data_IF_223390447806
#
_entry.id   IF_223390447806
#
_cell.length_a   1.000
_cell.length_b   1.000
_cell.length_c   1.000
_cell.angle_alpha   90.00
_cell.angle_beta   90.00
_cell.angle_gamma   90.00
#
_symmetry.space_group_name_H-M   'P 1'
#
loop_
_entity.id
_entity.type
_entity.pdbx_description
1 polymer ?
#
# COMPACT_ATOMS: atom_id res chain seq x y z
N UNK A 1 29.57 -38.76 -52.90
CA UNK A 1 28.93 -40.33 -51.94
C UNK A 1 28.93 -39.75 -50.57
N UNK A 2 28.25 -38.90 -49.53
CA UNK A 2 27.13 -38.56 -49.46
C UNK A 2 26.44 -39.84 -48.40
N UNK A 3 26.92 -39.53 -47.01
CA UNK A 3 26.30 -39.75 -45.70
C UNK A 3 26.76 -38.49 -44.82
N UNK A 4 25.90 -38.13 -43.97
CA UNK A 4 24.48 -38.61 -43.65
C UNK A 4 24.11 -36.68 -43.08
N UNK A 5 22.35 -36.89 -43.42
CA UNK A 5 21.57 -35.99 -42.49
C UNK A 5 21.10 -35.98 -41.28
N UNK A 6 21.86 -35.79 -40.31
CA UNK A 6 21.38 -35.99 -38.59
C UNK A 6 20.63 -34.66 -38.91
N UNK A 7 18.85 -34.75 -39.09
CA UNK A 7 18.57 -33.37 -37.96
C UNK A 7 18.34 -32.80 -36.96
N UNK A 8 18.10 -31.78 -37.47
CA UNK A 8 18.15 -30.81 -35.82
C UNK A 8 16.65 -30.57 -35.67
N UNK A 9 16.74 -31.56 -34.92
CA UNK A 9 15.29 -31.50 -33.43
C UNK A 9 15.67 -29.71 -32.91
N UNK A 10 14.86 -28.71 -34.20
CA UNK A 10 14.52 -27.15 -33.46
C UNK A 10 13.61 -27.54 -32.19
N UNK A 11 14.48 -27.35 -31.20
CA UNK A 11 13.51 -26.96 -29.98
C UNK A 11 13.37 -25.38 -30.63
N UNK A 12 11.67 -25.30 -30.78
CA UNK A 12 10.90 -23.79 -30.93
C UNK A 12 11.31 -23.17 -29.77
N UNK A 13 11.74 -22.44 -29.42
CA UNK A 13 11.51 -21.31 -28.59
C UNK A 13 12.43 -20.15 -28.16
N UNK A 14 13.66 -20.75 -29.08
CA UNK A 14 15.31 -19.12 -29.06
C UNK A 14 15.23 -18.74 -29.99
N UNK A 15 15.01 -17.45 -30.43
CA UNK A 15 15.49 -16.38 -31.31
C UNK A 15 16.58 -15.95 -31.22
N UNK A 16 17.93 -16.38 -31.49
CA UNK A 16 18.84 -16.18 -30.83
C UNK A 16 19.60 -15.01 -32.48
N UNK A 17 19.85 -13.79 -32.54
CA UNK A 17 20.72 -13.03 -33.47
C UNK A 17 21.89 -12.30 -31.91
N UNK A 18 23.01 -12.32 -33.35
CA UNK A 18 24.39 -11.56 -32.73
C UNK A 18 24.40 -10.45 -32.01
N UNK A 19 23.30 -9.31 -32.68
CA UNK A 19 23.61 -8.11 -32.25
C UNK A 19 21.78 -7.55 -31.63
N UNK A 20 21.26 -8.20 -31.18
CA UNK A 20 20.18 -8.22 -30.38
C UNK A 20 20.83 -8.07 -28.98
N UNK A 21 20.38 -6.96 -28.04
CA UNK A 21 20.36 -6.96 -26.44
C UNK A 21 19.80 -7.79 -25.89
N UNK A 22 19.49 -8.44 -26.16
CA UNK A 22 18.15 -9.58 -25.34
C UNK A 22 18.03 -10.64 -26.03
N UNK A 23 17.24 -12.12 -24.80
CA UNK A 23 16.76 -13.18 -25.72
C UNK A 23 15.49 -13.07 -25.53
N UNK A 24 15.03 -13.90 -26.18
CA UNK A 24 12.67 -14.05 -26.11
C UNK A 24 12.80 -15.68 -25.61
N UNK A 25 12.01 -15.41 -24.34
CA UNK A 25 11.72 -16.88 -23.81
C UNK A 25 10.26 -16.83 -23.37
N UNK A 26 9.83 -17.92 -24.21
CA UNK A 26 7.84 -17.86 -23.95
C UNK A 26 7.74 -17.04 -24.07
N UNK A 27 7.87 -16.16 -25.66
CA UNK A 27 7.60 -14.94 -26.10
C UNK A 27 7.63 -13.57 -25.69
N UNK A 28 8.33 -13.51 -24.81
CA UNK A 28 9.03 -12.44 -24.01
C UNK A 28 10.57 -11.75 -23.72
N UNK A 29 10.84 -10.53 -23.71
CA UNK A 29 11.93 -10.24 -24.26
C UNK A 29 12.46 -10.19 -22.23
N UNK A 30 14.00 -10.54 -22.59
CA UNK A 30 14.58 -10.47 -21.63
C UNK A 30 16.05 -9.90 -21.78
N UNK A 31 16.63 -8.77 -21.59
CA UNK A 31 18.18 -8.05 -21.85
C UNK A 31 19.01 -8.48 -20.91
N UNK A 32 20.39 -8.75 -21.84
CA UNK A 32 21.19 -9.42 -21.11
C UNK A 32 21.61 -8.29 -19.97
N UNK A 33 21.79 -6.87 -20.38
CA UNK A 33 22.12 -6.52 -19.01
C UNK A 33 21.63 -6.98 -17.40
N UNK A 34 20.18 -6.68 -17.58
CA UNK A 34 19.12 -7.08 -16.79
C UNK A 34 19.18 -8.38 -16.14
N UNK A 35 19.33 -9.71 -16.85
CA UNK A 35 19.62 -11.07 -16.93
C UNK A 35 21.02 -10.92 -15.91
N UNK A 36 22.15 -10.25 -16.50
CA UNK A 36 23.32 -10.47 -15.52
C UNK A 36 22.98 -9.56 -14.33
N UNK A 37 22.46 -8.50 -13.67
CA UNK A 37 22.15 -7.81 -12.71
C UNK A 37 21.81 -8.49 -11.96
N UNK A 38 20.87 -9.66 -12.37
CA UNK A 38 19.59 -10.20 -11.58
C UNK A 38 20.11 -12.00 -11.35
N UNK A 39 21.38 -12.00 -11.81
CA UNK A 39 21.66 -13.39 -11.87
C UNK A 39 21.53 -14.27 -10.04
N UNK A 40 21.72 -15.49 -10.72
CA UNK A 40 20.82 -16.17 -9.01
C UNK A 40 21.98 -16.94 -7.96
N UNK A 41 23.29 -16.38 -9.19
CA UNK A 41 24.58 -18.17 -8.38
C UNK A 41 24.53 -17.29 -7.17
N UNK A 42 25.59 -17.99 -6.09
CA UNK A 42 25.94 -17.16 -4.95
C UNK A 42 27.08 -16.25 -4.42
N UNK A 43 27.73 -16.02 -6.17
CA UNK A 43 29.09 -15.28 -6.28
C UNK A 43 27.89 -13.90 -6.69
N UNK A 44 27.07 -13.68 -7.54
CA UNK A 44 26.12 -12.52 -7.76
C UNK A 44 24.87 -11.98 -7.10
N UNK A 45 24.60 -12.88 -5.87
CA UNK A 45 23.60 -13.10 -4.96
C UNK A 45 23.92 -13.59 -3.28
N UNK A 46 23.82 -12.90 -2.08
CA UNK A 46 24.31 -13.87 -0.85
C UNK A 46 23.32 -14.55 -0.58
N UNK A 47 23.25 -15.70 -0.69
CA UNK A 47 22.60 -16.74 -0.04
C UNK A 47 21.75 -16.51 1.08
N UNK A 48 21.87 -15.86 1.88
CA UNK A 48 21.04 -15.32 3.37
C UNK A 48 20.23 -13.96 2.94
N UNK A 49 20.63 -12.67 2.70
CA UNK A 49 19.82 -11.76 2.54
C UNK A 49 18.94 -11.71 1.19
N UNK A 50 19.33 -12.57 -0.01
CA UNK A 50 19.11 -12.32 -1.37
C UNK A 50 19.56 -11.16 -1.84
N UNK A 51 20.59 -10.22 -1.31
CA UNK A 51 21.05 -8.83 -1.69
C UNK A 51 22.40 -9.45 -2.96
N UNK A 52 22.42 -8.22 -3.89
CA UNK A 52 22.98 -8.53 -5.05
C UNK A 52 24.28 -8.07 -4.56
N UNK A 53 25.36 -8.97 -4.72
CA UNK A 53 26.84 -9.24 -5.06
C UNK A 53 27.64 -8.39 -6.25
N UNK A 54 26.84 -8.92 -7.31
CA UNK A 54 27.20 -8.39 -8.02
C UNK A 54 27.13 -6.69 -8.65
N UNK A 55 27.94 -6.20 -8.71
CA UNK A 55 27.37 -4.46 -8.81
C UNK A 55 27.71 -4.11 -10.92
N UNK A 56 26.61 -3.89 -11.11
CA UNK A 56 26.27 -4.18 -12.86
C UNK A 56 27.34 -2.80 -13.01
N UNK A 57 27.60 -1.74 -12.87
CA UNK A 57 28.14 -0.46 -12.62
C UNK A 57 29.71 -0.58 -13.06
N UNK A 58 30.19 -1.80 -12.64
CA UNK A 58 31.95 -2.41 -12.90
C UNK A 58 31.96 -2.95 -14.65
N UNK A 59 31.07 -3.18 -15.64
CA UNK A 59 31.15 -3.29 -16.15
C UNK A 59 30.72 -1.89 -17.36
N UNK A 60 32.08 -2.03 -17.94
CA UNK A 60 32.68 -1.19 -18.88
C UNK A 60 32.12 -1.00 -20.28
N UNK A 61 30.79 -1.99 -20.21
CA UNK A 61 29.78 -1.81 -21.50
C UNK A 61 28.72 -3.53 -21.12
N UNK A 62 27.79 -2.89 -21.31
CA UNK A 62 26.04 -3.86 -21.74
C UNK A 62 27.00 -5.26 -21.81
N UNK A 63 26.53 -6.43 -20.71
CA UNK A 63 27.46 -7.70 -20.45
C UNK A 63 26.82 -8.63 -22.15
N UNK A 64 27.52 -9.18 -22.76
CA UNK A 64 27.08 -9.86 -23.88
C UNK A 64 27.21 -11.38 -23.58
N UNK A 65 26.32 -12.00 -24.17
CA UNK A 65 26.55 -13.61 -23.98
C UNK A 65 27.54 -13.74 -25.12
N UNK A 66 28.36 -15.33 -24.50
CA UNK A 66 29.28 -16.29 -25.22
C UNK A 66 28.35 -17.62 -25.91
N UNK A 67 27.54 -17.77 -24.33
CA UNK A 67 26.54 -19.07 -25.16
C UNK A 67 24.89 -18.42 -24.79
N UNK A 68 23.78 -18.89 -25.32
CA UNK A 68 22.77 -19.15 -24.61
C UNK A 68 21.93 -20.42 -24.82
N UNK A 69 21.80 -21.38 -24.07
CA UNK A 69 21.14 -22.68 -24.45
C UNK A 69 19.87 -22.55 -22.94
N UNK A 70 18.21 -23.42 -23.35
CA UNK A 70 17.20 -23.58 -22.68
C UNK A 70 17.83 -24.91 -22.25
N UNK A 71 17.68 -25.56 -20.94
CA UNK A 71 18.30 -26.95 -20.65
C UNK A 71 17.43 -27.14 -19.74
N UNK A 72 16.47 -28.17 -19.24
CA UNK A 72 16.06 -28.72 -17.75
C UNK A 72 15.00 -27.31 -17.48
N UNK A 73 14.24 -27.01 -18.58
CA UNK A 73 13.59 -25.42 -17.74
C UNK A 73 14.49 -24.56 -17.42
N UNK A 74 15.51 -24.48 -18.03
CA UNK A 74 16.34 -23.26 -17.21
C UNK A 74 17.21 -22.85 -18.41
N UNK A 75 17.09 -21.23 -18.52
CA UNK A 75 17.85 -20.59 -19.30
C UNK A 75 19.18 -20.33 -18.93
N UNK A 76 19.99 -21.38 -19.35
CA UNK A 76 21.76 -20.73 -19.38
C UNK A 76 22.44 -20.17 -19.67
N UNK A 77 23.27 -18.75 -19.60
CA UNK A 77 23.82 -17.80 -20.34
C UNK A 77 25.47 -18.06 -19.81
N UNK A 78 26.29 -18.33 -20.57
CA UNK A 78 27.63 -18.34 -20.77
C UNK A 78 28.05 -16.79 -21.01
N UNK A 79 28.72 -16.07 -20.02
CA UNK A 79 29.36 -14.66 -20.37
C UNK A 79 30.42 -14.66 -21.05
N UNK A 80 30.52 -13.20 -21.32
CA UNK A 80 32.11 -12.86 -22.61
C UNK A 80 32.30 -12.43 -21.33
N UNK A 81 32.83 -12.59 -20.00
CA UNK A 81 33.72 -12.44 -19.27
C UNK A 81 34.96 -13.12 -18.76
N UNK A 82 35.78 -11.87 -18.10
CA UNK A 82 37.01 -12.46 -17.52
C UNK A 82 37.15 -12.01 -15.96
N UNK A 83 36.66 -12.81 -15.10
CA UNK A 83 36.89 -14.42 -15.30
C UNK A 83 35.64 -14.80 -15.58
N UNK A 84 35.32 -16.14 -16.65
CA UNK A 84 33.82 -16.53 -17.19
C UNK A 84 33.25 -16.68 -16.08
N UNK A 85 31.88 -16.33 -16.15
CA UNK A 85 30.82 -16.50 -15.79
C UNK A 85 29.64 -16.48 -16.17
N UNK A 86 28.78 -17.66 -15.74
CA UNK A 86 27.72 -18.19 -15.88
C UNK A 86 26.43 -18.22 -15.11
N UNK A 87 25.52 -17.69 -15.58
CA UNK A 87 23.74 -17.32 -15.10
C UNK A 87 23.11 -18.61 -15.27
N UNK A 88 22.03 -19.43 -14.40
CA UNK A 88 21.39 -20.52 -14.30
C UNK A 88 20.03 -19.56 -14.05
N UNK A 89 18.63 -19.43 -14.92
CA UNK A 89 17.60 -18.78 -14.22
C UNK A 89 16.53 -20.48 -14.81
N UNK A 90 15.62 -20.72 -13.79
CA UNK A 90 14.48 -21.02 -13.94
C UNK A 90 13.64 -20.51 -14.79
N UNK A 91 12.49 -21.12 -15.50
CA UNK A 91 11.84 -20.20 -16.88
C UNK A 91 10.48 -19.54 -16.17
N UNK A 92 10.50 -20.11 -15.16
CA UNK A 92 8.91 -19.83 -14.16
C UNK A 92 9.53 -18.16 -13.24
N UNK A 93 10.68 -18.46 -12.73
CA UNK A 93 11.90 -17.09 -12.21
C UNK A 93 11.41 -15.69 -13.36
N UNK A 94 11.45 -16.32 -14.57
CA UNK A 94 11.94 -14.83 -15.53
C UNK A 94 10.73 -14.90 -15.76
N UNK A 95 9.55 -15.86 -16.11
CA UNK A 95 7.88 -15.52 -16.20
C UNK A 95 7.27 -14.65 -15.10
N UNK A 96 7.88 -14.93 -14.02
CA UNK A 96 7.45 -14.10 -12.91
C UNK A 96 8.05 -12.49 -12.47
N UNK A 97 9.08 -12.88 -13.23
CA UNK A 97 9.97 -11.12 -13.23
C UNK A 97 9.58 -10.47 -14.33
N UNK A 98 8.98 -10.89 -15.33
CA UNK A 98 9.06 -10.41 -17.05
C UNK A 98 8.54 -8.98 -16.81
N UNK A 99 9.49 -8.05 -17.35
CA UNK A 99 8.86 -6.41 -17.63
C UNK A 99 8.79 -6.24 -18.87
N UNK A 100 8.84 -6.84 -19.90
CA UNK A 100 8.50 -6.93 -21.35
C UNK A 100 7.06 -6.88 -21.65
N UNK A 101 6.01 -6.74 -20.35
CA UNK A 101 4.37 -6.27 -20.22
C UNK A 101 4.72 -5.55 -19.23
N UNK A 102 4.12 -4.93 -19.59
CA UNK A 102 3.49 -3.11 -18.80
C UNK A 102 2.61 -3.50 -17.64
N UNK A 103 2.76 -4.60 -16.82
CA UNK A 103 2.71 -4.83 -15.61
C UNK A 103 2.43 -4.47 -14.34
N UNK A 104 1.93 -2.89 -14.11
CA UNK A 104 1.88 -2.55 -13.41
C UNK A 104 0.31 -3.43 -12.14
N UNK A 105 0.27 -4.74 -12.77
CA UNK A 105 -0.84 -4.77 -12.97
C UNK A 105 -1.49 -5.58 -11.27
N UNK A 106 -1.04 -6.41 -10.82
CA UNK A 106 -1.09 -7.43 -9.97
C UNK A 106 -1.57 -6.38 -8.27
N UNK A 107 -1.37 -5.61 -7.91
CA UNK A 107 -1.61 -4.97 -6.76
C UNK A 107 -2.76 -4.07 -7.23
N UNK A 108 -2.60 -3.33 -8.25
CA UNK A 108 -3.37 -2.16 -8.96
C UNK A 108 -4.40 -2.72 -9.07
N UNK A 109 -4.43 -3.85 -10.01
CA UNK A 109 -5.63 -4.87 -9.99
C UNK A 109 -6.60 -4.99 -9.11
N UNK A 110 -6.38 -4.94 -7.77
CA UNK A 110 -6.94 -5.29 -6.76
C UNK A 110 -8.21 -4.20 -5.99
N UNK A 111 -7.35 -3.13 -6.39
CA UNK A 111 -8.33 -1.44 -5.92
C UNK A 111 -9.53 -1.97 -5.85
N UNK A 112 -10.83 -1.67 -5.37
CA UNK A 112 -11.87 -1.42 -5.41
C UNK A 112 -12.51 -0.45 -5.25
N UNK A 113 -12.69 0.52 -5.88
CA UNK A 113 -13.36 2.04 -5.52
C UNK A 113 -14.73 1.79 -5.26
N UNK A 114 -15.33 2.41 -4.08
CA UNK A 114 -16.83 1.92 -3.52
C UNK A 114 -17.33 3.44 -2.85
N UNK A 115 -18.88 3.56 -2.82
CA UNK A 115 -19.29 4.10 -2.25
C UNK A 115 -20.51 3.11 -1.67
N UNK A 116 -20.98 4.36 -0.54
CA UNK A 116 -21.94 3.58 0.65
C UNK A 116 -22.78 2.43 -0.21
N UNK A 117 -23.57 2.66 -1.62
CA UNK A 117 -24.54 2.18 -2.16
C UNK A 117 -23.47 0.51 -2.64
N UNK A 118 -22.50 0.64 -2.75
CA UNK A 118 -21.98 -0.59 -3.25
C UNK A 118 -21.30 -1.12 -2.60
N UNK A 119 -20.90 -0.97 -1.17
CA UNK A 119 -21.02 -1.81 0.38
C UNK A 119 -21.93 -2.20 1.16
N UNK A 120 -23.20 -1.75 1.10
CA UNK A 120 -24.39 -2.25 0.98
C UNK A 120 -24.59 -2.92 0.17
N UNK A 121 -24.36 -3.33 -1.20
CA UNK A 121 -25.12 -4.52 -1.86
C UNK A 121 -23.90 -5.40 -2.26
N UNK A 122 -22.99 -5.13 -1.90
CA UNK A 122 -21.89 -6.28 -1.71
C UNK A 122 -21.64 -7.22 -0.51
N UNK A 123 -22.71 -6.12 0.62
CA UNK A 123 -22.44 -7.18 2.43
C UNK A 123 -20.76 -7.68 2.82
N UNK A 124 -20.23 -6.15 2.70
CA UNK A 124 -19.00 -6.58 3.51
C UNK A 124 -18.72 -7.38 4.16
N UNK A 125 -17.48 -8.13 4.56
CA UNK A 125 -17.17 -9.19 5.67
C UNK A 125 -16.79 -8.41 6.62
N UNK A 126 -17.48 -8.75 7.86
CA UNK A 126 -16.52 -8.37 8.99
C UNK A 126 -16.05 -10.15 9.60
N UNK A 127 -14.45 -9.51 9.94
CA UNK A 127 -14.05 -11.29 9.99
C UNK A 127 -13.23 -11.60 11.65
N UNK A 128 -14.28 -12.76 12.33
CA UNK A 128 -13.71 -12.99 13.47
C UNK A 128 -12.36 -13.63 13.48
N UNK A 129 -11.26 -13.35 14.65
CA UNK A 129 -10.14 -12.86 14.49
C UNK A 129 -9.62 -14.87 14.57
N UNK A 130 -10.82 -15.91 15.14
CA UNK A 130 -10.04 -17.19 15.48
C UNK A 130 -10.74 -18.12 14.45
N UNK A 131 -11.42 -17.10 13.55
CA UNK A 131 -12.32 -18.44 12.47
C UNK A 131 -11.67 -17.76 11.19
N UNK A 132 -10.76 -16.61 11.17
CA UNK A 132 -10.51 -16.30 9.11
C UNK A 132 -9.41 -16.59 9.28
N UNK A 133 -8.78 -16.85 8.15
CA UNK A 133 -7.58 -17.06 7.49
C UNK A 133 -7.09 -15.14 7.83
N UNK A 134 -5.84 -15.33 7.98
CA UNK A 134 -5.43 -13.61 7.79
C UNK A 134 -5.59 -13.40 6.07
N UNK A 135 -4.94 -14.07 4.97
CA UNK A 135 -5.04 -13.79 3.85
C UNK A 135 -6.48 -13.02 3.50
N UNK A 136 -7.28 -13.61 3.99
CA UNK A 136 -9.30 -13.58 3.42
C UNK A 136 -9.15 -11.95 4.20
N UNK A 137 -8.88 -11.24 5.40
CA UNK A 137 -8.83 -9.93 5.57
C UNK A 137 -7.78 -9.05 4.91
N UNK A 138 -7.07 -9.53 5.33
CA UNK A 138 -6.10 -9.00 4.48
C UNK A 138 -6.20 -8.80 3.32
N UNK A 139 -6.09 -9.45 2.33
CA UNK A 139 -7.17 -9.60 0.73
C UNK A 139 -8.09 -7.85 0.86
N UNK A 140 -9.15 -8.15 2.09
CA UNK A 140 -10.32 -6.98 1.95
C UNK A 140 -9.09 -6.06 2.21
N UNK A 141 -8.46 -5.91 3.26
CA UNK A 141 -7.59 -4.70 3.17
C UNK A 141 -6.88 -3.93 2.94
N UNK A 142 -6.41 -4.79 1.46
CA UNK A 142 -5.72 -4.35 0.03
C UNK A 142 -6.82 -3.54 -0.64
N UNK A 143 -7.66 -4.14 -0.92
CA UNK A 143 -8.98 -4.31 -2.38
C UNK A 143 -10.20 -2.94 -1.64
N UNK A 144 -10.40 -3.07 -0.48
CA UNK A 144 -10.95 -2.00 -0.20
C UNK A 144 -10.93 -0.71 0.55
N UNK A 145 -9.33 -1.15 1.04
CA UNK A 145 -8.80 0.09 2.09
C UNK A 145 -8.97 -0.25 3.46
N UNK A 146 -10.10 -0.83 4.08
CA UNK A 146 -10.47 -1.21 5.23
C UNK A 146 -10.85 -2.62 5.27
N UNK A 147 -10.68 -3.39 6.41
CA UNK A 147 -11.50 -4.08 7.17
C UNK A 147 -11.84 -3.91 8.60
N UNK A 148 -12.87 -4.51 9.22
CA UNK A 148 -13.26 -4.91 10.60
C UNK A 148 -12.75 -6.39 11.26
N UNK A 149 -11.86 -6.70 11.95
CA UNK A 149 -11.67 -7.52 12.68
C UNK A 149 -12.65 -8.06 13.69
N UNK A 150 -13.20 -8.86 14.09
CA UNK A 150 -13.96 -8.91 15.16
C UNK A 150 -13.43 -10.11 16.49
N UNK A 151 -13.89 -9.63 18.15
CA UNK A 151 -13.38 -10.73 18.97
C UNK A 151 -11.91 -10.89 19.36
N UNK A 152 -11.56 -10.32 18.95
CA UNK A 152 -9.97 -9.42 19.48
C UNK A 152 -9.74 -9.62 20.84
N UNK A 153 -9.29 -9.94 22.25
CA UNK A 153 -9.14 -9.71 23.30
C UNK A 153 -8.45 -8.67 23.51
N UNK A 154 -8.30 -8.40 24.11
CA UNK A 154 -7.86 -6.53 24.72
C UNK A 154 -6.21 -7.08 25.12
N UNK A 155 -6.15 -8.29 25.40
CA UNK A 155 -4.87 -9.10 25.86
C UNK A 155 -4.19 -8.84 24.51
N UNK A 156 -4.58 -9.51 23.81
CA UNK A 156 -4.14 -10.02 22.51
C UNK A 156 -3.93 -9.08 21.66
N UNK A 157 -4.58 -7.74 21.71
CA UNK A 157 -4.42 -6.67 20.68
C UNK A 157 -3.09 -6.26 20.23
N UNK A 158 -2.09 -5.99 21.22
CA UNK A 158 -0.40 -5.98 20.79
C UNK A 158 0.36 -6.86 20.17
N UNK A 159 -0.23 -8.34 20.31
CA UNK A 159 0.51 -9.09 20.10
C UNK A 159 0.32 -9.21 18.61
N UNK A 160 -0.89 -9.46 17.99
CA UNK A 160 -2.17 -9.52 16.78
C UNK A 160 -1.06 -7.75 16.10
N UNK A 161 -1.49 -6.75 16.55
CA UNK A 161 -0.92 -5.59 15.94
C UNK A 161 0.56 -5.46 15.46
N UNK A 162 1.48 -6.39 16.61
CA UNK A 162 3.23 -6.57 16.27
C UNK A 162 3.15 -7.62 14.94
N UNK A 163 2.40 -8.55 14.87
CA UNK A 163 2.49 -9.73 14.26
C UNK A 163 2.28 -9.26 12.35
N UNK A 164 1.43 -7.70 12.25
CA UNK A 164 1.44 -6.69 11.13
C UNK A 164 2.81 -6.42 11.09
N UNK A 165 3.20 -5.68 11.89
CA UNK A 165 4.29 -5.31 11.78
C UNK A 165 4.90 -4.21 13.04
N UNK A 166 6.00 -3.43 12.77
CA UNK A 166 5.96 -2.50 14.30
C UNK A 166 4.94 -1.55 14.97
N UNK A 167 4.62 -1.43 15.42
CA UNK A 167 3.69 -0.21 15.95
C UNK A 167 4.34 0.98 15.66
N UNK A 168 4.21 1.81 15.13
CA UNK A 168 4.52 3.46 14.95
C UNK A 168 4.40 3.91 16.26
N UNK A 169 5.63 4.29 16.84
CA UNK A 169 6.00 5.27 18.06
C UNK A 169 5.52 6.61 17.44
N UNK A 170 4.52 7.12 17.89
CA UNK A 170 4.16 9.02 17.61
C UNK A 170 4.58 10.14 18.99
N UNK A 171 4.06 11.14 18.74
CA UNK A 171 4.36 12.14 19.86
C UNK A 171 2.78 11.96 21.01
N UNK A 172 1.98 11.26 20.56
CA UNK A 172 1.02 10.40 21.41
C UNK A 172 1.49 8.76 22.65
N UNK A 173 2.59 8.14 22.10
CA UNK A 173 3.11 6.57 21.96
C UNK A 173 2.78 6.05 20.95
N UNK A 174 2.84 4.47 21.42
CA UNK A 174 2.67 3.88 20.55
C UNK A 174 1.15 3.17 19.79
N UNK A 175 0.30 2.69 21.65
CA UNK A 175 -0.98 2.93 21.55
C UNK A 175 -1.54 3.68 22.34
N UNK A 176 -2.61 4.38 21.78
CA UNK A 176 -3.00 6.06 22.30
C UNK A 176 -5.07 5.68 23.20
N UNK A 177 -4.74 5.71 23.91
CA UNK A 177 -6.00 5.91 24.85
C UNK A 177 -7.30 6.82 24.25
N UNK A 178 -8.24 7.04 23.49
CA UNK A 178 -9.10 8.20 23.65
C UNK A 178 -10.60 7.75 24.12
N UNK A 179 -10.53 8.34 25.17
CA UNK A 179 -11.76 8.48 26.04
C UNK A 179 -12.04 9.86 26.27
N UNK A 180 -13.36 10.15 26.63
CA UNK A 180 -13.67 11.30 26.90
C UNK A 180 -13.02 12.30 28.42
N UNK A 181 -12.19 11.61 28.98
CA UNK A 181 -11.50 12.42 29.76
C UNK A 181 -10.31 13.31 29.14
N UNK A 182 -10.16 13.30 27.81
CA UNK A 182 -9.07 14.40 27.16
C UNK A 182 -9.44 15.39 26.51
N UNK A 183 -11.30 15.10 26.21
CA UNK A 183 -11.69 16.07 25.55
C UNK A 183 -11.51 18.25 25.58
N UNK A 184 -10.58 18.17 26.42
CA UNK A 184 -10.01 19.84 26.18
C UNK A 184 -8.28 19.89 25.67
N UNK A 185 -7.97 18.72 25.44
CA UNK A 185 -6.81 18.24 24.92
C UNK A 185 -6.85 18.50 23.39
N UNK A 186 -7.78 17.11 22.76
CA UNK A 186 -8.58 17.08 21.41
C UNK A 186 -9.81 16.87 20.96
N UNK A 187 -9.82 17.32 20.01
CA UNK A 187 -11.20 17.21 19.67
C UNK A 187 -12.34 15.69 19.19
N UNK A 188 -10.89 14.76 19.01
CA UNK A 188 -11.22 13.43 18.97
C UNK A 188 -12.03 13.11 20.45
N UNK A 189 -11.54 13.63 21.42
CA UNK A 189 -12.21 13.14 22.51
C UNK A 189 -13.18 14.02 23.27
N UNK A 190 -13.54 14.48 22.40
CA UNK A 190 -15.22 15.58 22.45
C UNK A 190 -16.59 14.84 22.38
N UNK A 191 -17.60 15.03 22.76
CA UNK A 191 -18.78 14.29 22.12
C UNK A 191 -19.23 14.81 21.14
N UNK A 192 -18.83 15.59 19.74
CA UNK A 192 -19.20 16.31 18.84
C UNK A 192 -18.78 15.51 17.74
N UNK A 193 -19.29 14.96 16.81
CA UNK A 193 -18.94 14.69 15.28
C UNK A 193 -17.83 15.05 14.92
N UNK A 194 -17.34 13.45 14.57
CA UNK A 194 -15.89 14.00 13.89
C UNK A 194 -16.06 14.13 12.16
N UNK A 195 -15.95 15.16 11.61
CA UNK A 195 -15.85 14.66 10.20
C UNK A 195 -15.20 13.89 9.40
N UNK A 196 -15.50 13.40 8.22
CA UNK A 196 -14.28 12.59 7.45
C UNK A 196 -13.06 13.08 7.24
N UNK A 197 -11.46 12.68 7.73
CA UNK A 197 -10.57 13.28 7.77
C UNK A 197 -9.36 12.04 7.69
N UNK A 198 -7.82 12.37 7.12
CA UNK A 198 -6.97 11.25 7.54
C UNK A 198 -5.95 11.85 8.09
N UNK A 199 -5.39 11.17 9.67
CA UNK A 199 -4.89 11.35 10.46
C UNK A 199 -3.03 11.17 10.29
N UNK A 200 -2.35 12.38 11.25
CA UNK A 200 -0.98 12.42 10.50
C UNK A 200 -0.71 13.35 9.59
N UNK A 201 -1.57 14.11 8.86
CA UNK A 201 -1.32 14.77 7.63
C UNK A 201 -0.16 15.68 7.82
N UNK A 202 0.21 15.87 8.98
CA UNK A 202 1.31 16.98 9.44
C UNK A 202 2.79 16.05 9.70
N UNK A 203 2.86 15.07 9.18
CA UNK A 203 4.01 14.11 9.10
C UNK A 203 4.52 14.13 7.23
N UNK A 204 5.58 13.92 7.07
CA UNK A 204 6.11 13.98 5.40
C UNK A 204 6.17 12.54 5.30
N UNK A 205 5.38 12.45 4.02
CA UNK A 205 4.97 11.16 3.20
C UNK A 205 5.01 9.76 4.28
N UNK A 206 4.24 9.57 4.76
CA UNK A 206 3.74 8.46 5.32
C UNK A 206 3.08 8.01 4.81
N UNK A 207 2.54 6.30 4.24
CA UNK A 207 1.26 5.51 3.90
C UNK A 207 1.26 4.88 5.22
N UNK A 208 0.39 4.95 5.59
CA UNK A 208 0.38 4.03 7.59
C UNK A 208 -1.12 3.43 7.46
N UNK A 209 -1.26 2.19 8.25
CA UNK A 209 -2.47 1.61 8.55
C UNK A 209 -2.80 1.95 9.68
N UNK A 210 -3.78 3.00 10.13
CA UNK A 210 -4.54 2.65 11.48
C UNK A 210 -5.22 1.97 11.61
N UNK A 211 -5.59 1.61 13.14
CA UNK A 211 -6.28 0.71 13.70
C UNK A 211 -6.97 1.79 14.91
N UNK A 212 -7.77 1.12 14.46
CA UNK A 212 -9.04 1.79 15.60
C UNK A 212 -10.23 0.72 16.18
N UNK A 213 -9.29 0.30 17.88
CA UNK A 213 -9.79 -0.91 18.59
C UNK A 213 -11.17 -0.48 19.34
N UNK A 214 -12.18 -1.02 19.45
CA UNK A 214 -13.24 -0.59 20.54
C UNK A 214 -12.75 -1.33 21.71
N UNK A 215 -12.82 -0.77 23.28
CA UNK A 215 -12.53 -1.21 24.41
C UNK A 215 -13.88 -1.42 24.85
N UNK A 216 -14.50 0.05 25.03
CA UNK A 216 -15.90 -0.04 25.41
C UNK A 216 -16.87 0.59 24.07
N UNK A 217 -17.57 0.76 24.19
CA UNK A 217 -19.04 2.07 23.62
C UNK A 217 -20.11 1.65 23.90
N UNK A 218 -20.45 1.88 25.08
CA UNK A 218 -21.96 1.78 25.46
C UNK A 218 -22.93 2.94 25.54
N UNK A 219 -22.16 4.02 24.53
CA UNK A 219 -22.98 5.70 24.19
C UNK A 219 -23.91 5.86 23.43
N UNK A 220 -24.66 6.11 23.40
CA UNK A 220 -25.99 6.68 22.49
C UNK A 220 -25.04 7.35 21.21
N UNK A 221 -25.31 6.71 20.30
CA UNK A 221 -24.41 7.49 19.15
C UNK A 221 -22.85 7.15 18.93
N UNK A 222 -22.03 7.86 18.08
CA UNK A 222 -21.08 7.28 18.42
C UNK A 222 -20.47 6.32 17.38
N UNK A 223 -21.77 6.48 16.09
CA UNK A 223 -20.86 5.32 15.10
C UNK A 223 -19.59 5.68 14.46
N UNK A 224 -18.71 4.38 14.02
CA UNK A 224 -17.80 5.15 13.02
C UNK A 224 -18.38 5.41 11.99
N UNK A 225 -17.23 5.86 10.83
CA UNK A 225 -17.59 6.15 9.35
C UNK A 225 -16.25 6.23 8.72
N UNK A 226 -16.36 5.52 7.33
CA UNK A 226 -15.65 5.99 6.48
C UNK A 226 -15.95 5.85 5.21
N UNK A 227 -14.94 6.65 4.36
CA UNK A 227 -14.89 7.15 3.27
C UNK A 227 -14.38 7.07 2.39
N UNK A 228 -14.08 6.11 0.90
CA UNK A 228 -13.38 6.31 -0.23
C UNK A 228 -12.46 7.47 -0.43
N UNK A 229 -11.13 8.01 -0.08
CA UNK A 229 -11.03 9.00 -1.00
C UNK A 229 -10.76 8.66 -1.85
N UNK A 230 -10.60 7.78 -2.63
CA UNK A 230 -10.44 7.35 -3.82
C UNK A 230 -11.09 7.77 -4.93
N UNK A 231 -12.34 6.99 -4.43
CA UNK A 231 -13.76 6.83 -5.31
C UNK A 231 -14.30 8.38 -4.98
N UNK A 232 -13.88 9.19 -3.80
CA UNK A 232 -14.35 10.65 -3.90
C UNK A 232 -13.83 11.62 -5.12
N UNK A 233 -12.23 11.11 -4.99
CA UNK A 233 -11.25 11.83 -5.73
C UNK A 233 -11.88 11.84 -7.20
N UNK A 234 -11.95 10.66 -7.52
CA UNK A 234 -12.53 10.43 -9.11
C UNK A 234 -13.81 10.71 -9.86
N UNK A 235 -14.85 10.65 -8.69
CA UNK A 235 -16.06 11.44 -8.94
C UNK A 235 -15.55 13.06 -9.23
N UNK A 236 -14.85 14.01 -8.29
CA UNK A 236 -14.87 15.14 -7.90
C UNK A 236 -13.83 15.42 -9.31
N UNK A 237 -13.32 14.56 -9.77
CA UNK A 237 -12.02 14.61 -10.84
C UNK A 237 -12.97 15.04 -12.70
N UNK A 238 -13.60 13.61 -12.08
CA UNK A 238 -14.85 13.69 -13.45
C UNK A 238 -16.05 15.28 -13.41
N UNK A 239 -16.51 15.64 -12.05
CA UNK A 239 -17.13 16.41 -12.08
C UNK A 239 -16.86 18.25 -12.29
N UNK A 240 -15.53 18.04 -11.53
CA UNK A 240 -15.23 19.52 -11.15
C UNK A 240 -13.42 19.55 -11.54
N UNK A 241 -13.03 19.00 -13.01
CA UNK A 241 -11.58 19.02 -13.07
C UNK A 241 -10.67 20.02 -13.05
N UNK A 242 -11.25 21.44 -13.21
CA UNK A 242 -9.98 22.42 -12.65
C UNK A 242 -9.71 22.23 -11.57
N UNK A 243 -10.77 22.24 -10.46
CA UNK A 243 -10.86 22.06 -8.96
C UNK A 243 -10.21 20.89 -8.19
N UNK A 244 -10.10 19.67 -9.37
CA UNK A 244 -8.87 18.52 -8.88
C UNK A 244 -8.01 19.03 -9.02
N UNK A 245 -7.73 19.62 -10.68
CA UNK A 245 -6.26 19.90 -10.37
C UNK A 245 -5.48 20.93 -9.35
N UNK A 246 -6.65 21.93 -9.16
CA UNK A 246 -6.01 22.93 -8.02
C UNK A 246 -5.77 22.03 -6.97
N UNK A 247 -6.42 21.14 -6.07
CA UNK A 247 -6.12 20.44 -5.08
C UNK A 247 -4.99 19.28 -5.46
N UNK A 248 -4.97 18.58 -6.50
CA UNK A 248 -3.16 17.87 -6.94
C UNK A 248 -1.83 18.22 -7.23
N UNK A 249 -2.32 19.95 -7.79
CA UNK A 249 -1.27 20.82 -8.15
C UNK A 249 -0.57 21.16 -7.24
N UNK A 250 -1.29 22.09 -6.14
CA UNK A 250 -0.70 22.90 -5.08
C UNK A 250 -0.22 22.33 -3.74
N UNK A 251 0.75 22.41 -3.21
CA UNK A 251 1.72 21.77 -2.26
C UNK A 251 1.68 22.83 -1.22
N UNK A 252 0.60 22.59 -0.19
CA UNK A 252 0.35 23.79 1.01
C UNK A 252 0.93 22.95 2.32
N UNK A 253 0.90 23.49 2.83
CA UNK A 253 1.61 23.14 4.71
C UNK A 253 0.62 22.35 5.80
N UNK A 254 0.82 20.99 6.25
CA UNK A 254 -0.46 20.47 7.19
C UNK A 254 0.99 20.99 8.39
N UNK A 255 0.38 22.04 9.03
CA UNK A 255 0.96 22.82 10.33
C UNK A 255 0.32 21.78 11.74
N UNK A 256 1.59 21.68 12.93
CA UNK A 256 1.23 20.59 13.79
C UNK A 256 2.46 21.73 14.83
N UNK A 257 2.01 21.96 15.82
CA UNK A 257 2.90 22.25 17.02
C UNK A 257 2.81 21.79 18.08
N UNK A 258 3.59 21.20 19.36
CA UNK A 258 3.94 20.14 20.10
C UNK A 258 4.94 20.92 21.04
N UNK A 259 3.65 21.73 21.89
CA UNK A 259 5.08 22.72 22.69
C UNK A 259 5.67 21.45 24.55
N UNK A 260 4.47 21.23 24.37
CA UNK A 260 5.29 19.44 25.37
C UNK A 260 6.82 19.25 25.14
N UNK A 261 7.11 18.62 23.74
CA UNK A 261 7.77 17.93 22.87
C UNK A 261 8.99 18.54 22.01
N UNK A 262 8.41 20.29 22.37
CA UNK A 262 8.80 21.25 20.98
C UNK A 262 9.38 20.88 19.72
N UNK A 263 8.27 20.33 19.13
CA UNK A 263 7.80 19.77 17.92
C UNK A 263 7.30 20.85 17.22
N UNK A 264 7.38 21.15 15.95
CA UNK A 264 7.17 21.81 14.96
C UNK A 264 6.66 21.29 13.56
N UNK A 265 6.04 20.52 13.42
CA UNK A 265 5.86 19.88 11.93
C UNK A 265 5.23 20.82 11.10
N UNK A 266 5.67 20.85 9.67
CA UNK A 266 4.78 21.45 8.22
C UNK A 266 5.63 20.60 7.20
N UNK A 267 5.30 19.86 7.03
CA UNK A 267 5.24 19.12 5.51
C UNK A 267 4.26 19.87 4.83
N UNK A 268 4.58 20.04 3.47
CA UNK A 268 3.99 20.60 2.11
C UNK A 268 3.53 19.44 1.71
N UNK A 269 2.10 19.21 1.31
CA UNK A 269 1.33 17.84 0.33
C UNK A 269 0.25 18.60 -0.41
N UNK A 270 0.11 18.37 -1.31
CA UNK A 270 -1.35 18.43 -2.13
C UNK A 270 -2.78 17.56 -1.43
N UNK A 271 -3.76 18.40 -1.53
CA UNK A 271 -5.09 17.54 -0.74
C UNK A 271 -4.89 15.85 -1.83
N UNK A 272 -4.96 16.05 -2.90
CA UNK A 272 -4.75 14.85 -3.59
C UNK A 272 -3.30 14.82 -4.41
N UNK A 273 -3.18 13.73 -3.91
CA UNK A 273 -1.74 13.25 -4.53
C UNK A 273 -1.80 12.16 -5.70
N UNK A 274 -1.08 12.13 -6.72
CA UNK A 274 -1.27 11.42 -8.21
C UNK A 274 0.76 10.80 -8.22
N UNK A 275 0.70 9.93 -8.82
CA UNK A 275 1.52 9.05 -9.59
C UNK A 275 2.05 9.81 -10.57
N UNK A 276 2.59 9.12 -11.38
CA UNK A 276 3.54 9.71 -12.57
C UNK A 276 2.51 9.09 -13.23
N UNK A 277 1.68 8.12 -13.35
CA UNK A 277 0.83 7.13 -14.35
C UNK A 277 -0.46 8.83 -14.13
N UNK A 278 -0.69 9.56 -13.75
CA UNK A 278 -1.94 10.14 -13.16
C UNK A 278 -3.13 9.39 -12.21
N UNK A 279 -2.48 8.51 -11.69
CA UNK A 279 -3.03 7.56 -10.51
C UNK A 279 -3.40 8.24 -9.73
N UNK A 280 -4.39 7.87 -8.68
CA UNK A 280 -4.68 8.53 -7.46
C UNK A 280 -3.83 7.33 -6.33
N UNK A 281 -3.22 8.16 -5.59
CA UNK A 281 -2.36 7.70 -4.50
C UNK A 281 -2.25 7.84 -2.81
N UNK A 282 -2.88 9.23 -3.00
CA UNK A 282 -3.20 9.09 -1.40
C UNK A 282 -4.01 10.90 -1.45
N UNK A 283 -5.23 10.71 -0.45
CA UNK A 283 -5.70 11.99 0.06
C UNK A 283 -5.41 12.14 1.51
N UNK A 284 -4.60 13.39 1.50
CA UNK A 284 -4.71 13.73 2.61
C UNK A 284 -5.36 15.22 3.16
N UNK A 285 -6.74 14.71 3.42
CA UNK A 285 -7.66 15.81 4.06
C UNK A 285 -8.03 16.09 5.66
N UNK A 286 -7.08 16.71 6.52
CA UNK A 286 -7.35 16.95 7.83
C UNK A 286 -7.34 18.96 7.77
N UNK A 287 -9.08 19.19 7.68
CA UNK A 287 -9.11 20.49 8.49
C UNK A 287 -8.34 21.43 9.68
N UNK A 288 -7.76 20.20 10.70
CA UNK A 288 -7.21 20.66 11.67
C UNK A 288 -5.71 21.53 11.47
N UNK A 289 -5.12 21.21 10.39
CA UNK A 289 -3.82 20.58 10.32
C UNK A 289 -3.32 21.52 8.82
N UNK A 290 -4.60 21.79 8.10
CA UNK A 290 -4.40 22.18 6.60
C UNK A 290 -4.00 23.90 6.82
N UNK A 291 -2.85 24.30 6.29
CA UNK A 291 -2.90 26.01 6.46
C UNK A 291 -2.18 26.41 5.13
N UNK A 292 -3.36 26.40 3.98
CA UNK A 292 -2.38 27.25 2.58
C UNK A 292 -1.99 28.27 3.06
N UNK A 293 -0.45 27.95 2.41
CA UNK A 293 -0.29 29.48 2.03
C UNK A 293 0.39 29.66 0.78
N UNK A 294 -0.50 30.12 -0.50
CA UNK A 294 -0.43 29.95 -1.50
C UNK A 294 -0.35 31.82 -2.14
N UNK A 295 0.77 31.86 -3.35
CA UNK A 295 -0.01 33.56 -3.81
C UNK A 295 -1.13 33.78 -3.61
N UNK A 296 -1.27 35.15 -3.34
CA UNK A 296 -3.08 35.81 -3.50
C UNK A 296 -3.71 35.56 -4.47
N UNK A 297 -3.19 35.27 -5.75
CA UNK A 297 -4.44 35.36 -6.69
C UNK A 297 -4.61 33.84 -7.07
N UNK A 298 -3.94 32.89 -6.20
CA UNK A 298 -4.38 31.76 -6.35
C UNK A 298 -4.98 30.89 -4.84
N UNK A 299 -5.11 31.80 -4.08
CA UNK A 299 -5.94 31.06 -2.40
C UNK A 299 -7.59 31.03 -2.60
N UNK A 300 -8.10 32.35 -3.57
CA UNK A 300 -9.61 32.28 -3.66
C UNK A 300 -10.21 30.52 -4.10
N UNK A 301 -9.35 30.38 -5.26
CA UNK A 301 -9.80 29.10 -6.54
C UNK A 301 -9.21 28.19 -5.27
N UNK A 302 -8.41 27.87 -4.70
CA UNK A 302 -8.00 26.70 -3.93
C UNK A 302 -8.87 26.18 -2.62
N UNK A 303 -9.49 27.62 -1.66
CA UNK A 303 -10.94 27.34 -1.06
C UNK A 303 -11.88 27.25 -1.68
N UNK A 304 -12.02 27.93 -2.81
CA UNK A 304 -13.40 27.16 -3.37
C UNK A 304 -13.20 25.62 -3.98
N UNK A 305 -11.83 25.04 -4.30
CA UNK A 305 -12.16 23.80 -4.85
C UNK A 305 -12.43 22.74 -3.98
N UNK A 306 -11.50 23.07 -2.31
CA UNK A 306 -11.66 22.92 -1.02
C UNK A 306 -12.96 22.65 -0.91
N UNK A 307 -13.40 23.62 -0.56
CA UNK A 307 -14.72 23.79 -0.39
C UNK A 307 -15.74 22.70 -0.84
N UNK A 308 -16.00 22.70 -2.14
CA UNK A 308 -16.46 21.96 -3.06
C UNK A 308 -16.14 20.05 -2.33
N UNK A 309 -14.62 20.39 -2.71
CA UNK A 309 -14.44 18.62 -2.66
C UNK A 309 -14.76 18.48 -0.72
N UNK A 310 -14.60 18.95 -0.01
CA UNK A 310 -15.17 18.86 1.57
C UNK A 310 -16.17 18.22 1.36
N UNK A 311 -17.38 19.12 0.69
CA UNK A 311 -18.91 18.32 0.17
C UNK A 311 -18.81 17.32 -0.08
N UNK A 312 -18.02 16.95 -1.09
CA UNK A 312 -18.34 15.68 -1.54
C UNK A 312 -17.66 14.49 -0.20
N UNK A 313 -16.83 14.59 0.32
CA UNK A 313 -16.29 14.24 1.40
C UNK A 313 -17.44 13.74 2.59
N UNK A 314 -18.47 14.96 2.58
CA UNK A 314 -19.67 15.25 3.64
C UNK A 314 -20.60 14.32 3.31
N UNK A 315 -20.71 14.14 1.82
CA UNK A 315 -22.10 13.51 1.63
C UNK A 315 -22.10 12.08 1.86
N UNK A 316 -23.61 11.74 2.04
CA UNK A 316 -24.18 11.01 3.09
C UNK A 316 -23.81 9.60 2.07
N UNK A 317 -24.24 9.86 0.75
CA UNK A 317 -23.70 8.64 -0.08
C UNK A 317 -22.19 8.12 -0.13
N UNK A 318 -21.04 8.79 -0.11
CA UNK A 318 -19.65 8.20 0.17
C UNK A 318 -19.91 7.69 1.80
N UNK A 319 -20.37 7.55 2.90
CA UNK A 319 -20.35 7.69 3.93
C UNK A 319 -20.96 6.58 4.69
N UNK A 320 -20.06 5.18 4.40
CA UNK A 320 -20.83 3.79 5.40
C UNK A 320 -20.43 4.13 7.11
N UNK A 321 -21.21 4.21 7.57
CA UNK A 321 -21.32 3.90 8.77
C UNK A 321 -22.08 2.39 9.74
N UNK A 322 -20.90 2.61 10.97
CA UNK A 322 -21.12 0.95 11.44
C UNK A 322 -20.54 1.23 12.88
N UNK A 323 -20.88 0.53 13.75
CA UNK A 323 -20.74 0.15 14.96
C UNK A 323 -19.89 -0.42 15.25
N UNK A 324 -18.91 -0.28 16.28
CA UNK A 324 -17.83 -0.96 16.75
C UNK A 324 -17.85 -1.36 18.34
N UNK A 325 -18.29 -2.77 18.25
CA UNK A 325 -18.35 -3.37 19.44
C UNK A 325 -17.32 -3.34 19.81
N UNK A 326 -17.07 -3.88 21.12
CA UNK A 326 -16.08 -4.08 22.09
C UNK A 326 -15.54 -5.46 21.85
N UNK A 327 -13.87 -5.35 21.49
CA UNK A 327 -13.57 -6.47 20.89
C UNK A 327 -13.35 -6.34 19.40
N UNK A 328 -13.91 -5.33 18.90
CA UNK A 328 -13.94 -5.47 17.15
C UNK A 328 -12.55 -4.16 16.93
N UNK A 329 -11.80 -4.36 15.69
CA UNK A 329 -10.55 -3.72 15.37
C UNK A 329 -11.24 -3.26 13.88
N UNK A 330 -10.94 -1.95 14.37
CA UNK A 330 -10.94 -1.10 12.22
C UNK A 330 -9.53 -1.15 11.90
N UNK A 331 -9.52 -1.76 10.91
CA UNK A 331 -7.85 -1.61 9.95
C UNK A 331 -8.40 -0.40 8.69
N UNK A 332 -7.50 0.63 9.06
CA UNK A 332 -7.78 1.23 7.61
C UNK A 332 -6.39 1.99 7.07
N UNK A 333 -6.15 1.68 5.54
CA UNK A 333 -5.77 2.83 4.81
C UNK A 333 -5.45 4.69 5.28
N UNK A 334 -4.88 4.51 5.48
CA UNK A 334 -5.14 6.07 6.67
C UNK A 334 -4.76 7.20 5.31
N UNK A 335 -3.83 7.19 4.24
CA UNK A 335 -3.80 7.52 2.81
C UNK A 335 -5.03 7.32 1.76
N UNK A 336 -5.89 6.41 2.22
CA UNK A 336 -6.71 6.15 1.08
C UNK A 336 -8.25 6.85 1.91
N UNK A 337 -8.70 5.80 3.00
CA UNK A 337 -9.89 5.99 3.49
C UNK A 337 -9.60 7.18 5.00
N UNK A 338 -10.66 8.20 4.81
CA UNK A 338 -11.23 9.00 5.38
C UNK A 338 -11.91 8.52 6.75
N UNK A 339 -12.34 8.65 7.98
CA UNK A 339 -12.26 7.77 9.01
C UNK A 339 -13.11 9.65 9.84
N UNK A 340 -14.36 8.88 10.91
CA UNK A 340 -14.76 9.92 11.80
C UNK A 340 -15.61 8.96 12.57
N UNK A 341 -16.52 10.35 12.95
CA UNK A 341 -17.75 9.50 13.52
C UNK A 341 -18.94 10.36 14.25
N UNK A 342 -20.43 9.92 14.28
CA UNK A 342 -21.01 10.62 14.48
C UNK A 342 -21.22 11.19 15.89
N UNK A 343 -21.98 11.93 16.15
CA UNK A 343 -21.87 12.05 17.58
C UNK A 343 -22.69 11.66 18.78
N UNK A 344 -22.24 11.63 19.96
CA UNK A 344 -22.86 10.78 20.75
C UNK A 344 -23.03 11.66 22.40
N UNK A 345 -23.85 10.73 23.16
CA UNK A 345 -24.17 11.49 24.34
C UNK A 345 -22.87 11.01 25.75
N UNK A 346 -22.15 11.47 25.63
CA UNK A 346 -20.98 11.45 27.11
C UNK A 346 -21.55 11.04 28.09
N UNK A 347 -23.13 11.52 28.81
CA UNK A 347 -23.60 10.80 29.77
C UNK A 347 -23.86 9.41 29.75
N UNK A 348 -24.25 9.07 28.58
CA UNK A 348 -25.16 8.05 28.28
C UNK A 348 -24.43 6.40 28.30
N UNK A 349 -23.24 6.73 28.48
CA UNK A 349 -22.30 5.47 28.87
C UNK A 349 -20.85 5.51 29.04
N UNK A 350 -20.00 4.35 28.88
CA UNK A 350 -18.71 4.60 28.71
C UNK A 350 -17.84 4.57 27.27
N UNK A 351 -16.91 5.07 26.67
CA UNK A 351 -16.44 4.94 25.01
C UNK A 351 -15.00 5.31 25.30
N UNK A 352 -14.25 4.50 25.04
CA UNK A 352 -13.12 4.05 25.64
C UNK A 352 -12.28 3.20 23.65
N UNK A 353 -11.55 3.73 23.25
CA UNK A 353 -10.73 3.00 22.12
C UNK A 353 -9.39 3.16 22.36
N UNK A 354 -8.68 2.41 21.56
CA UNK A 354 -7.35 2.57 21.10
C UNK A 354 -6.85 2.22 20.10
N UNK A 355 -6.24 3.48 19.58
CA UNK A 355 -5.50 3.85 18.42
C UNK A 355 -4.12 3.66 18.43
N UNK A 356 -3.52 3.64 16.95
CA UNK A 356 -2.08 3.52 16.55
C UNK A 356 -2.06 3.41 15.01
N UNK A 357 -0.75 3.09 14.63
CA UNK A 357 -0.31 3.04 12.81
C UNK A 357 0.95 2.04 12.85
N UNK A 358 0.76 1.82 12.16
CA UNK A 358 1.76 0.88 11.39
C UNK A 358 1.90 1.20 10.09
N UNK A 359 3.52 0.75 9.42
CA UNK A 359 3.81 1.63 8.19
C UNK A 359 2.69 0.25 7.18
N UNK A 360 2.74 1.25 6.06
CA UNK A 360 2.10 0.23 5.54
C UNK A 360 2.63 -1.28 4.77
N UNK A 361 4.69 -0.87 4.46
CA UNK A 361 5.41 -1.37 3.94
C UNK A 361 5.50 -2.72 4.46
N UNK A 362 5.24 -2.44 5.85
CA UNK A 362 5.46 -3.34 6.61
C UNK A 362 3.63 -4.45 6.48
N UNK A 363 2.72 -3.82 6.65
CA UNK A 363 2.00 -4.91 6.26
C UNK A 363 1.71 -5.35 4.84
N UNK A 364 2.30 -4.63 3.57
CA UNK A 364 2.45 -5.13 2.03
C UNK A 364 3.37 -6.68 2.20
N UNK A 365 4.61 -6.15 3.06
CA UNK A 365 5.81 -7.04 3.13
C UNK A 365 5.16 -8.47 3.93
N UNK A 366 4.29 -8.37 4.49
CA UNK A 366 3.58 -9.33 5.40
C UNK A 366 2.83 -10.58 4.11
N UNK A 367 2.37 -9.13 3.60
CA UNK A 367 1.73 -9.86 2.49
C UNK A 367 2.01 -10.60 1.30
N UNK A 368 2.89 -10.27 0.59
CA UNK A 368 3.84 -10.51 -0.10
C UNK A 368 4.58 -11.74 0.29
N UNK A 369 5.29 -12.01 1.48
CA UNK A 369 5.80 -13.28 2.05
C UNK A 369 4.66 -14.10 2.40
N UNK A 370 3.39 -13.67 2.72
CA UNK A 370 2.19 -15.02 2.59
C UNK A 370 2.09 -15.88 1.25
N UNK A 371 2.06 -14.95 0.09
CA UNK A 371 1.52 -15.50 -1.08
C UNK A 371 2.66 -16.12 -1.63
N UNK A 372 4.16 -15.32 -1.44
CA UNK A 372 5.17 -15.79 -2.47
C UNK A 372 6.10 -16.54 -1.95
N UNK A 373 6.19 -16.88 -0.71
CA UNK A 373 7.11 -17.60 -0.03
C UNK A 373 6.84 -18.76 0.86
N UNK A 374 5.34 -18.74 1.49
CA UNK A 374 4.85 -20.26 1.87
C UNK A 374 4.37 -21.00 0.83
N UNK A 375 3.85 -20.70 -0.46
CA UNK A 375 3.35 -21.43 -1.21
C UNK A 375 4.48 -22.10 -1.75
N UNK A 376 5.88 -21.69 -1.94
CA UNK A 376 7.35 -22.25 -2.37
C UNK A 376 8.13 -23.07 -1.17
N UNK A 377 8.08 -22.69 0.12
CA UNK A 377 8.56 -23.81 1.24
C UNK A 377 8.40 -24.78 1.67
N UNK A 378 6.93 -25.09 1.18
CA UNK A 378 6.55 -26.51 1.54
C UNK A 378 7.06 -27.36 0.87
N UNK A 379 7.62 -27.54 -0.18
CA UNK A 379 8.64 -27.97 -1.17
C UNK A 379 10.33 -28.20 -0.81
N UNK A 380 10.74 -27.54 -0.09
CA UNK A 380 11.98 -27.49 0.19
C UNK A 380 12.68 -27.45 1.74
N UNK A 381 11.56 -27.62 2.39
CA UNK A 381 12.23 -28.12 3.89
C UNK A 381 12.30 -30.34 3.91
N UNK A 382 11.64 -30.65 3.15
CA UNK A 382 12.09 -32.66 2.78
C UNK A 382 13.39 -32.53 1.76
N UNK A 383 14.82 -32.20 2.33
CA UNK A 383 15.72 -32.62 1.78
C UNK A 383 16.93 -32.97 3.36
#
# INVERSE_FOLDING_TARGET
MTINHSYLKRDRDIEFSANQSFVTVAGKRFYYIWLRDNCLDSQSRHGGSWEKLNDISKHKAPPQPLSIQIQDNNLIIDWDENPPHRSIFPISWLLNNTYDVHNAEEIEKQVILWNKAWLETNSIQKYDLESCSRESWMNQLLQLGFVVIRNIPLEDLESFLVSLGPIRNTEYGTIITQNTSLADRDIAATSNALTPHTDLSFWCNHKVTEFLYSVTNDTIGGESLVVDGFSVARDFREDHPNDFRILAENLIPFCRVEPEYQYSFRPKHSIIELDREDEIVAVRFSHKNCTPILPAEEIEAFYQAYITFSHYLKNPDYQYRFRLEPGDCLLMQNFRILHGRTAFEATSGSREFRVGYIEWDYVLGRYFYQREFNENFSHNNSM
#
